data_IF_027652850377
#
_entry.id   IF_027652850377
#
_cell.length_a   1.000
_cell.length_b   1.000
_cell.length_c   1.000
_cell.angle_alpha   90.00
_cell.angle_beta   90.00
_cell.angle_gamma   90.00
#
_symmetry.space_group_name_H-M   'P 1'
#
loop_
_entity.id
_entity.type
_entity.pdbx_description
1 polymer ?
#
# COMPACT_ATOMS: atom_id res chain seq x y z
N UNK A 1 12.67 10.60 1.67
CA UNK A 1 13.56 10.17 0.89
C UNK A 1 13.12 8.36 0.59
N UNK A 2 12.88 8.36 -0.38
CA UNK A 2 12.54 6.99 -1.16
C UNK A 2 13.52 5.92 -1.30
N UNK A 3 13.80 4.82 -0.81
CA UNK A 3 14.48 3.45 -0.89
C UNK A 3 13.99 2.47 -1.88
N UNK A 4 14.30 2.64 -2.89
CA UNK A 4 14.08 1.21 -4.06
C UNK A 4 14.30 -0.01 -3.35
N UNK A 5 14.02 -0.64 -3.69
CA UNK A 5 13.89 -2.46 -3.33
C UNK A 5 14.50 -2.93 -5.08
N UNK A 6 15.55 -3.49 -5.08
CA UNK A 6 15.92 -4.23 -5.74
C UNK A 6 15.10 -5.69 -6.58
N UNK A 7 13.87 -5.99 -5.79
CA UNK A 7 13.19 -7.29 -5.66
C UNK A 7 11.85 -6.97 -5.98
N UNK A 8 11.36 -5.66 -5.26
CA UNK A 8 10.28 -4.83 -5.91
C UNK A 8 9.68 -3.16 -6.52
N UNK A 9 9.17 -3.61 -7.36
CA UNK A 9 8.66 -2.56 -8.22
C UNK A 9 7.42 -1.70 -7.38
N UNK A 10 7.11 -0.72 -6.94
CA UNK A 10 5.78 -0.02 -6.46
C UNK A 10 5.38 0.64 -7.95
N UNK A 11 3.96 0.26 -8.83
CA UNK A 11 3.76 0.23 -9.76
C UNK A 11 2.68 1.28 -9.29
N UNK A 12 1.81 1.68 -7.78
CA UNK A 12 0.97 2.19 -7.78
C UNK A 12 0.97 2.67 -6.33
N UNK A 13 0.55 3.81 -5.99
CA UNK A 13 0.03 4.58 -4.84
C UNK A 13 -0.62 5.16 -4.69
N UNK A 14 -1.61 5.14 -3.61
CA UNK A 14 -2.84 5.76 -3.84
C UNK A 14 -3.37 6.08 -1.72
N UNK A 15 -3.96 7.14 -1.39
CA UNK A 15 -4.09 7.55 -0.18
C UNK A 15 -5.78 7.84 -0.57
N UNK A 16 -6.60 7.00 0.08
CA UNK A 16 -8.05 7.64 0.89
C UNK A 16 -8.09 8.18 1.97
N UNK A 17 -9.14 9.50 1.97
CA UNK A 17 -9.36 9.98 3.77
C UNK A 17 -10.88 9.50 3.91
N UNK A 18 -11.09 8.17 4.60
CA UNK A 18 -12.49 8.10 4.90
C UNK A 18 -12.43 8.98 6.32
N UNK A 19 -13.88 8.75 6.55
CA UNK A 19 -15.38 9.28 7.65
C UNK A 19 -15.80 8.53 8.01
N UNK A 20 -15.85 7.85 9.30
CA UNK A 20 -16.62 6.75 9.57
C UNK A 20 -17.21 7.25 10.41
N UNK A 21 -18.75 7.25 10.39
CA UNK A 21 -19.55 7.04 11.83
C UNK A 21 -19.87 5.80 12.20
N UNK A 22 -19.47 5.29 13.50
CA UNK A 22 -20.33 4.42 14.20
C UNK A 22 -21.17 4.31 14.91
N UNK A 23 -22.02 2.98 15.41
CA UNK A 23 -23.34 3.07 15.36
C UNK A 23 -23.07 3.47 17.27
N UNK A 24 -22.11 2.96 17.96
CA UNK A 24 -22.11 3.79 19.37
C UNK A 24 -21.52 4.85 19.21
N UNK A 25 -21.69 5.43 18.66
CA UNK A 25 -21.39 6.92 18.70
C UNK A 25 -21.59 7.80 17.37
N UNK A 26 -23.20 8.18 17.10
CA UNK A 26 -23.29 8.95 15.96
C UNK A 26 -23.10 10.06 15.75
N UNK A 27 -22.39 10.77 17.06
CA UNK A 27 -22.28 12.44 17.45
C UNK A 27 -20.11 12.42 16.70
N UNK A 28 -19.37 11.27 16.76
CA UNK A 28 -18.30 11.63 16.29
C UNK A 28 -17.96 10.97 15.61
N UNK A 29 -17.88 11.94 14.33
CA UNK A 29 -17.03 10.89 13.05
C UNK A 29 -15.47 10.59 13.17
N UNK A 30 -15.31 9.49 13.57
CA UNK A 30 -13.80 8.68 13.03
C UNK A 30 -13.42 9.01 11.89
N UNK A 31 -11.95 9.73 11.73
CA UNK A 31 -11.00 10.35 10.86
C UNK A 31 -10.09 8.48 10.20
N UNK A 32 -9.62 7.92 9.21
CA UNK A 32 -8.98 7.38 9.00
C UNK A 32 -8.18 7.48 7.27
N UNK A 33 -7.24 7.08 7.45
CA UNK A 33 -6.27 7.52 6.11
C UNK A 33 -5.89 6.10 6.31
N UNK A 34 -6.69 5.61 4.50
CA UNK A 34 -6.00 4.30 3.99
C UNK A 34 -5.27 4.34 2.72
N UNK A 35 -3.76 4.04 2.90
CA UNK A 35 -2.60 3.50 2.10
C UNK A 35 -2.86 2.59 1.52
N UNK A 36 -3.16 2.30 0.25
CA UNK A 36 -2.97 0.99 -0.93
C UNK A 36 -1.48 1.30 -1.79
N UNK A 37 -0.62 0.37 -1.69
CA UNK A 37 0.66 0.02 -2.49
C UNK A 37 0.55 -1.02 -3.24
N UNK A 38 0.04 -0.89 -4.49
CA UNK A 38 0.24 -1.53 -5.14
C UNK A 38 1.79 -2.16 -5.93
N UNK A 39 2.73 -3.19 -5.30
CA UNK A 39 3.96 -3.34 -5.86
C UNK A 39 4.02 -4.76 -6.63
N UNK A 40 5.16 -5.06 -7.60
CA UNK A 40 5.32 -6.02 -8.55
C UNK A 40 6.70 -6.37 -8.06
N UNK A 41 6.83 -7.89 -7.86
CA UNK A 41 7.84 -8.46 -8.10
C UNK A 41 9.04 -8.21 -9.23
N UNK A 42 10.22 -8.07 -9.04
CA UNK A 42 11.10 -8.44 -10.08
C UNK A 42 11.80 -9.87 -10.13
N UNK A 43 11.64 -11.20 -10.66
CA UNK A 43 12.48 -12.54 -10.83
C UNK A 43 13.77 -12.48 -11.26
N UNK A 44 14.31 -11.11 -11.13
CA UNK A 44 15.50 -11.06 -11.92
C UNK A 44 16.51 -12.14 -10.42
N UNK A 45 16.73 -12.51 -9.37
CA UNK A 45 17.07 -13.59 -9.00
C UNK A 45 16.35 -15.17 -9.67
N UNK A 46 15.60 -14.94 -9.64
CA UNK A 46 14.72 -16.66 -10.41
C UNK A 46 14.86 -16.58 -11.39
N UNK A 47 15.07 -15.82 -12.07
CA UNK A 47 15.73 -16.14 -13.60
C UNK A 47 17.05 -16.41 -13.93
N UNK A 48 17.84 -15.70 -13.23
CA UNK A 48 19.60 -15.63 -13.25
C UNK A 48 19.95 -17.09 -12.55
N UNK A 49 19.30 -17.89 -11.41
CA UNK A 49 20.23 -19.02 -10.61
C UNK A 49 18.76 -20.08 -10.84
N UNK A 50 17.51 -20.09 -11.12
CA UNK A 50 17.08 -21.33 -11.34
C UNK A 50 16.68 -22.19 -12.85
N UNK A 51 16.84 -21.27 -13.43
CA UNK A 51 16.39 -21.57 -15.07
C UNK A 51 18.02 -21.33 -15.40
#
# INVERSE_FOLDING_TARGET
NFMESGEWVIKEARGWKHRVLYACCPSTPYLDITYHFVMQRLPLYFIVNVI
#
